data_IF_997971762549
#
_entry.id   IF_997971762549
#
_cell.length_a   1.000
_cell.length_b   1.000
_cell.length_c   1.000
_cell.angle_alpha   90.00
_cell.angle_beta   90.00
_cell.angle_gamma   90.00
#
_symmetry.space_group_name_H-M   'P 1'
#
loop_
_entity.id
_entity.type
_entity.pdbx_description
1 polymer ?
#
# COMPACT_ATOMS: atom_id res chain seq x y z
N UNK A 1 2.27 -6.71 -1.36
CA UNK A 1 2.82 -7.36 -1.54
C UNK A 1 4.12 -6.67 -1.81
N UNK A 2 4.63 -5.47 -2.08
CA UNK A 2 5.98 -4.99 -2.34
C UNK A 2 5.92 -3.92 -1.60
N UNK A 3 5.09 -3.39 -0.75
CA UNK A 3 5.35 -2.00 0.31
C UNK A 3 6.26 -2.44 1.37
N UNK A 4 6.25 -4.04 1.96
CA UNK A 4 7.06 -4.47 3.07
C UNK A 4 8.57 -5.20 2.16
N UNK A 5 8.95 -5.47 1.36
CA UNK A 5 9.83 -5.04 0.58
C UNK A 5 10.39 -3.71 0.77
N UNK A 6 10.21 -2.39 0.21
CA UNK A 6 10.92 -1.13 0.38
C UNK A 6 10.92 -0.50 1.76
N UNK A 7 9.87 -1.28 2.17
CA UNK A 7 10.51 -1.04 3.92
C UNK A 7 11.61 -1.24 4.52
N UNK A 8 11.96 -2.78 4.12
CA UNK A 8 13.08 -3.83 4.53
C UNK A 8 13.92 -2.69 3.71
N UNK A 9 14.25 -2.41 2.80
CA UNK A 9 15.53 -2.18 1.91
C UNK A 9 16.00 -0.30 2.26
N UNK A 10 14.50 0.17 2.94
CA UNK A 10 14.66 1.78 3.43
C UNK A 10 15.45 1.87 5.58
N UNK A 11 15.27 0.51 5.62
CA UNK A 11 16.03 0.18 7.12
C UNK A 11 17.58 -0.37 6.78
N UNK A 12 17.36 -1.03 6.16
CA UNK A 12 18.87 -1.83 5.59
C UNK A 12 19.49 -0.39 5.19
N UNK A 13 19.08 0.48 4.27
CA UNK A 13 19.86 1.57 3.94
C UNK A 13 20.33 2.78 4.97
N UNK A 14 19.44 2.98 6.05
CA UNK A 14 19.31 3.97 7.08
C UNK A 14 20.33 3.59 8.18
N UNK A 15 19.55 2.59 8.48
CA UNK A 15 20.56 2.20 9.88
C UNK A 15 19.17 2.45 10.65
N UNK A 16 18.12 3.14 10.38
CA UNK A 16 16.81 3.91 11.02
C UNK A 16 15.58 2.76 11.04
N UNK A 17 14.50 2.84 11.98
CA UNK A 17 13.80 2.24 11.86
C UNK A 17 12.90 2.92 10.92
N UNK A 18 11.52 1.77 10.37
CA UNK A 18 10.53 2.72 9.82
C UNK A 18 9.23 2.55 10.46
N UNK A 19 8.32 3.43 10.17
CA UNK A 19 6.90 3.31 10.86
C UNK A 19 6.08 2.57 9.98
N UNK A 20 4.99 2.08 10.16
CA UNK A 20 3.68 1.46 9.56
C UNK A 20 2.39 1.71 10.33
N UNK A 21 1.52 2.01 9.52
CA UNK A 21 0.08 2.67 9.64
C UNK A 21 -0.57 2.09 11.21
N UNK A 22 -0.30 0.83 11.19
CA UNK A 22 -0.58 0.29 12.64
C UNK A 22 -0.01 0.21 14.19
N UNK A 23 1.52 0.47 13.92
CA UNK A 23 2.48 -0.07 14.86
C UNK A 23 3.36 0.99 15.31
N UNK A 24 3.99 2.16 14.55
CA UNK A 24 4.84 2.98 14.69
C UNK A 24 4.61 4.30 13.90
N UNK A 25 3.96 5.27 14.27
CA UNK A 25 4.62 6.40 13.44
C UNK A 25 4.92 7.78 14.57
N UNK A 26 6.38 7.16 14.71
CA UNK A 26 6.74 8.39 15.52
C UNK A 26 8.26 9.67 14.39
N UNK A 27 7.53 10.20 15.15
CA UNK A 27 8.69 11.61 14.36
C UNK A 27 10.24 11.45 14.57
N UNK A 28 10.70 10.04 15.10
CA UNK A 28 12.44 9.68 14.55
C UNK A 28 12.14 8.62 13.50
N UNK A 29 10.42 8.21 12.92
CA UNK A 29 10.98 6.60 11.50
C UNK A 29 11.33 8.29 10.62
N UNK A 30 12.34 7.66 9.46
CA UNK A 30 12.69 7.89 8.43
C UNK A 30 11.37 8.14 7.01
N UNK A 31 10.69 7.09 7.66
CA UNK A 31 9.61 6.90 6.43
C UNK A 31 8.23 6.18 6.98
N UNK A 32 7.28 6.15 7.03
CA UNK A 32 6.03 5.41 7.51
C UNK A 32 5.48 4.78 5.71
N UNK A 33 5.12 3.98 6.23
CA UNK A 33 4.14 2.93 5.08
C UNK A 33 3.11 3.30 5.61
N UNK A 34 2.30 3.40 4.34
CA UNK A 34 0.37 3.40 4.79
C UNK A 34 0.14 3.42 3.18
N UNK A 35 -1.65 2.86 3.92
CA UNK A 35 -1.89 2.88 2.78
C UNK A 35 -3.42 3.38 2.23
N UNK A 36 -3.54 4.78 3.30
CA UNK A 36 -4.07 6.08 2.89
C UNK A 36 -4.29 6.48 1.41
N UNK A 37 -5.63 7.12 1.09
CA UNK A 37 -6.53 6.85 1.39
C UNK A 37 -7.67 5.90 1.35
N UNK A 38 -6.72 4.96 1.12
CA UNK A 38 -7.81 3.78 0.70
C UNK A 38 -8.54 3.57 2.21
N UNK A 39 -10.04 3.07 2.15
CA UNK A 39 -10.79 2.82 2.57
C UNK A 39 -10.45 1.55 4.12
N UNK A 40 -9.60 0.41 3.64
CA UNK A 40 -9.04 -0.26 4.34
C UNK A 40 -8.01 -0.22 5.31
N UNK A 41 -7.55 0.98 4.55
CA UNK A 41 -5.86 1.32 5.99
C UNK A 41 -6.03 2.42 6.89
N UNK A 42 -5.20 2.71 7.52
CA UNK A 42 -5.58 3.89 8.89
C UNK A 42 -5.61 5.47 8.00
N UNK A 43 -6.23 5.83 8.92
CA UNK A 43 -6.54 7.36 8.39
C UNK A 43 -4.73 7.79 8.68
N UNK A 44 -4.49 8.57 7.70
CA UNK A 44 -3.08 9.40 8.28
C UNK A 44 -3.34 10.36 9.41
N UNK A 45 -4.45 11.56 9.69
CA UNK A 45 -4.79 12.27 10.42
C UNK A 45 -5.51 11.84 11.47
N UNK A 46 -5.51 11.19 12.38
CA UNK A 46 -6.39 10.09 12.65
C UNK A 46 -5.32 9.31 13.93
N UNK A 47 -4.00 9.22 13.76
CA UNK A 47 -3.18 8.76 14.62
C UNK A 47 -3.06 9.47 15.90
N UNK A 48 -2.78 9.10 17.10
CA UNK A 48 -2.58 9.70 18.39
C UNK A 48 -1.12 10.26 18.41
N UNK A 49 0.27 10.02 17.40
CA UNK A 49 1.08 9.63 17.87
C UNK A 49 1.79 11.12 17.02
N UNK A 50 1.37 11.85 16.66
CA UNK A 50 1.86 13.35 16.64
C UNK A 50 2.20 13.64 15.52
N UNK A 51 1.87 12.38 14.24
CA UNK A 51 2.70 12.84 13.23
C UNK A 51 1.32 12.54 11.72
N UNK A 52 0.50 13.90 11.60
CA UNK A 52 -0.48 13.60 10.05
C UNK A 52 0.25 13.56 8.89
N UNK A 53 -0.44 13.38 8.09
CA UNK A 53 -0.07 13.52 6.57
C UNK A 53 0.87 14.49 6.50
N UNK A 54 0.30 16.27 6.85
CA UNK A 54 0.84 17.27 6.71
C UNK A 54 2.28 17.50 7.33
N UNK A 55 3.22 16.17 8.54
CA UNK A 55 3.91 16.01 9.02
C UNK A 55 5.12 15.65 7.92
N UNK A 56 4.49 15.22 6.55
CA UNK A 56 5.23 14.02 5.57
C UNK A 56 5.98 15.05 4.80
N UNK A 57 7.31 15.27 4.65
CA UNK A 57 7.98 16.10 3.87
C UNK A 57 8.01 15.10 1.63
N UNK A 58 7.27 14.10 2.11
CA UNK A 58 7.75 14.10 0.47
C UNK A 58 7.49 12.05 0.49
N UNK A 59 6.84 11.60 -0.72
CA UNK A 59 6.49 9.83 -0.81
C UNK A 59 7.53 9.39 -2.17
N UNK A 60 7.90 7.93 -1.31
CA UNK A 60 8.03 7.17 -2.30
C UNK A 60 6.63 5.83 -2.60
N UNK A 61 6.07 6.29 -3.84
CA UNK A 61 4.80 5.77 -4.39
C UNK A 61 5.21 4.50 -5.21
N UNK A 62 4.98 3.47 -4.45
CA UNK A 62 5.10 2.14 -4.90
C UNK A 62 3.74 1.69 -5.72
N UNK A 63 3.65 1.24 -7.35
CA UNK A 63 2.49 1.38 -7.53
C UNK A 63 2.80 -0.16 -8.41
N UNK A 64 1.57 -1.20 -8.53
CA UNK A 64 1.65 -2.06 -9.29
C UNK A 64 0.45 -2.03 -10.23
N UNK A 65 0.34 -2.57 -11.22
CA UNK A 65 -1.02 -2.70 -12.57
C UNK A 65 -2.12 -3.40 -11.44
N UNK A 66 -3.34 -2.27 -11.97
CA UNK A 66 -4.39 -2.70 -11.32
C UNK A 66 -4.96 -3.93 -11.42
N UNK A 67 -4.63 -4.76 -12.95
CA UNK A 67 -4.65 -6.11 -13.08
C UNK A 67 -4.59 -7.23 -12.00
N UNK A 68 -3.11 -6.78 -11.16
CA UNK A 68 -2.23 -7.80 -10.33
C UNK A 68 -2.58 -7.36 -9.11
N UNK A 69 -2.76 -5.60 -9.04
CA UNK A 69 -3.02 -5.73 -7.34
C UNK A 69 -4.20 -5.72 -7.09
N UNK A 70 -5.57 -5.50 -7.74
CA UNK A 70 -6.79 -6.10 -7.22
C UNK A 70 -7.39 -7.23 -6.92
N UNK A 71 -6.60 -7.88 -7.60
CA UNK A 71 -7.07 -9.40 -7.44
C UNK A 71 -6.28 -9.90 -6.43
N UNK A 72 -4.86 -9.13 -6.09
CA UNK A 72 -3.75 -9.66 -4.83
C UNK A 72 -4.56 -9.16 -3.71
N UNK A 73 -5.54 -7.93 -3.71
CA UNK A 73 -5.95 -7.32 -2.07
C UNK A 73 -7.01 -8.40 -2.10
N UNK A 74 -8.29 -9.03 -2.73
CA UNK A 74 -8.68 -9.91 -3.01
C UNK A 74 -7.85 -11.23 -1.93
N UNK A 75 -7.10 -11.98 -2.67
CA UNK A 75 -6.19 -12.88 -1.89
C UNK A 75 -6.25 -12.31 -0.24
N UNK A 76 -5.76 -11.22 -0.48
CA UNK A 76 -5.65 -10.69 1.20
C UNK A 76 -6.59 -11.03 2.01
N UNK A 77 -7.78 -10.21 1.77
CA UNK A 77 -9.25 -10.33 2.29
C UNK A 77 -9.63 -12.06 2.70
N UNK A 78 -9.29 -12.39 1.48
CA UNK A 78 -9.71 -14.13 1.61
C UNK A 78 -8.96 -14.70 2.61
N UNK A 79 -7.61 -14.64 2.79
CA UNK A 79 -6.98 -15.08 4.03
C UNK A 79 -7.26 -14.41 5.32
N UNK A 80 -7.27 -13.23 5.13
CA UNK A 80 -7.97 -12.77 6.71
C UNK A 80 -9.51 -12.75 7.40
N UNK A 81 -10.23 -13.63 6.42
CA UNK A 81 -11.89 -14.10 6.57
C UNK A 81 -11.63 -15.60 7.38
N UNK A 82 -10.56 -16.25 6.37
CA UNK A 82 -10.07 -17.94 6.82
C UNK A 82 -8.99 -17.41 7.80
N UNK A 83 -8.62 -16.70 8.50
CA UNK A 83 -7.56 -17.16 9.45
C UNK A 83 -6.36 -17.55 8.97
N UNK A 84 -6.15 -17.88 7.50
CA UNK A 84 -4.78 -18.11 6.93
C UNK A 84 -3.80 -17.10 6.85
N UNK A 85 -2.43 -18.34 6.69
CA UNK A 85 -0.99 -17.06 6.90
C UNK A 85 -0.96 -16.23 5.59
N UNK A 86 -0.55 -14.79 6.05
CA UNK A 86 -0.55 -14.35 4.55
C UNK A 86 0.51 -14.73 3.54
N UNK A 87 0.02 -14.14 2.54
CA UNK A 87 0.49 -14.85 0.72
C UNK A 87 0.29 -16.22 0.77
N UNK A 88 -0.13 -16.85 1.30
CA UNK A 88 -0.44 -18.86 1.26
C UNK A 88 -1.59 -18.91 0.22
N UNK A 89 -2.50 -18.06 -0.01
CA UNK A 89 -3.50 -18.68 -0.25
C UNK A 89 -4.22 -18.21 -1.17
N UNK A 90 -4.53 -18.01 -2.55
CA UNK A 90 -5.18 -17.56 -3.23
C UNK A 90 -6.52 -18.01 -3.41
N UNK A 91 -7.39 -16.81 -3.32
CA UNK A 91 -8.94 -16.91 -3.59
C UNK A 91 -9.75 -18.13 -4.28
N UNK A 92 -10.40 -18.73 -4.34
CA UNK A 92 -11.22 -19.29 -5.17
C UNK A 92 -11.72 -19.03 -6.06
N UNK A 93 -11.77 -19.45 -7.77
CA UNK A 93 -12.43 -18.99 -8.98
C UNK A 93 -14.22 -18.37 -8.57
N UNK A 94 -14.53 -18.83 -7.64
CA UNK A 94 -15.86 -18.99 -7.50
C UNK A 94 -15.96 -17.68 -6.70
N UNK A 95 -14.97 -17.20 -5.60
CA UNK A 95 -15.30 -16.44 -4.82
C UNK A 95 -14.50 -15.08 -5.50
N UNK A 96 -13.48 -15.06 -6.77
CA UNK A 96 -13.52 -14.24 -7.38
C UNK A 96 -14.52 -13.85 -7.99
N UNK A 97 -15.32 -14.34 -8.56
CA UNK A 97 -16.14 -14.51 -9.89
C UNK A 97 -17.41 -13.27 -8.64
N UNK A 98 -17.79 -14.23 -7.91
CA UNK A 98 -18.80 -13.31 -6.88
C UNK A 98 -18.55 -11.95 -6.40
N UNK A 99 -17.39 -11.83 -5.72
CA UNK A 99 -15.87 -10.25 -5.39
C UNK A 99 -16.37 -9.57 -6.42
N UNK A 100 -16.19 -9.99 -7.77
CA UNK A 100 -15.44 -9.15 -8.60
C UNK A 100 -16.75 -8.13 -9.12
N UNK A 101 -17.76 -9.21 -9.39
CA UNK A 101 -19.28 -8.62 -9.74
C UNK A 101 -19.57 -7.58 -8.88
N UNK A 102 -19.31 -7.76 -7.70
CA UNK A 102 -19.72 -6.63 -6.73
C UNK A 102 -19.16 -5.49 -6.35
N UNK A 103 -17.68 -6.02 -6.07
CA UNK A 103 -16.71 -4.68 -5.94
C UNK A 103 -15.42 -4.41 -6.52
N UNK A 104 -15.49 -4.98 -7.90
CA UNK A 104 -14.66 -4.73 -8.90
C UNK A 104 -14.40 -3.42 -9.37
N UNK A 105 -15.32 -2.55 -9.31
CA UNK A 105 -15.68 -0.74 -9.68
C UNK A 105 -14.92 0.02 -8.32
N UNK A 106 -15.51 -0.54 -7.79
CA UNK A 106 -14.97 0.28 -6.37
C UNK A 106 -13.88 0.01 -5.71
N UNK A 107 -12.94 -1.15 -6.29
CA UNK A 107 -11.76 -1.15 -5.85
C UNK A 107 -11.19 -0.61 -6.87
N UNK A 108 -11.41 -0.22 -8.26
CA UNK A 108 -10.75 0.22 -9.09
C UNK A 108 -10.47 1.76 -8.64
N UNK A 109 -11.68 2.16 -8.73
CA UNK A 109 -12.09 3.78 -8.49
C UNK A 109 -10.91 4.36 -7.16
N UNK A 110 -10.96 3.39 -5.60
CA UNK A 110 -10.42 3.35 -4.77
C UNK A 110 -8.37 3.67 -5.12
N UNK A 111 -8.12 2.09 -5.76
CA UNK A 111 -6.94 2.53 -6.78
C UNK A 111 -6.52 3.88 -7.14
N UNK A 112 -7.38 4.13 -7.90
CA UNK A 112 -7.44 5.55 -8.75
C UNK A 112 -7.15 6.25 -7.99
N UNK A 113 -7.91 6.63 -6.78
CA UNK A 113 -8.23 7.45 -5.68
C UNK A 113 -6.88 7.80 -4.92
N UNK A 114 -6.19 6.48 -5.23
CA UNK A 114 -4.71 6.41 -4.31
C UNK A 114 -3.87 6.60 -5.08
N UNK A 115 -3.23 6.90 -6.44
CA UNK A 115 -2.78 7.00 -7.05
C UNK A 115 -2.35 8.90 -7.23
N UNK A 116 -4.33 9.18 -7.60
CA UNK A 116 -4.19 10.83 -7.89
C UNK A 116 -3.82 11.26 -6.23
N UNK A 117 -4.36 10.46 -5.31
CA UNK A 117 -4.23 11.37 -4.13
C UNK A 117 -2.63 11.89 -3.67
N UNK A 118 -1.85 10.75 -3.95
CA UNK A 118 -0.11 10.81 -3.65
C UNK A 118 0.55 11.36 -4.86
N UNK A 119 0.14 11.23 -5.92
CA UNK A 119 0.96 12.00 -7.24
C UNK A 119 0.27 13.56 -6.97
N UNK A 120 -0.59 13.84 -6.53
CA UNK A 120 -1.10 15.47 -6.69
C UNK A 120 -0.73 16.19 -5.61
N UNK A 121 -0.68 15.42 -4.50
CA UNK A 121 -0.12 15.95 -3.11
C UNK A 121 1.08 16.37 -2.84
N UNK A 122 2.27 16.04 -3.84
CA UNK A 122 3.95 16.40 -3.90
C UNK A 122 4.29 16.51 -5.35
N UNK A 123 4.72 17.99 -5.39
CA UNK A 123 5.80 18.22 -6.33
C UNK A 123 6.88 17.24 -6.96
N UNK A 124 7.16 17.07 -8.17
CA UNK A 124 7.66 15.94 -9.33
C UNK A 124 9.27 15.72 -7.86
N UNK A 125 9.74 16.98 -7.47
CA UNK A 125 11.27 16.89 -6.94
C UNK A 125 10.76 15.97 -5.22
N UNK A 126 10.12 15.73 -5.27
CA UNK A 126 9.38 15.49 -3.47
C UNK A 126 8.24 14.09 -3.35
N UNK A 127 8.42 13.49 -5.04
CA UNK A 127 7.75 12.32 -4.92
C UNK A 127 8.42 11.21 -6.07
N UNK A 128 8.76 10.17 -5.39
CA UNK A 128 9.26 9.07 -6.31
C UNK A 128 8.68 7.57 -6.93
N UNK A 129 8.14 7.76 -7.72
CA UNK A 129 7.58 6.87 -8.60
C UNK A 129 7.96 5.62 -9.18
N UNK A 130 7.53 4.25 -8.20
CA UNK A 130 8.34 3.60 -8.92
C UNK A 130 7.15 2.01 -9.26
N UNK A 131 7.63 1.38 -10.09
CA UNK A 131 6.64 -0.02 -9.81
C UNK A 131 6.84 -0.76 -9.70
N UNK A 132 5.85 -1.74 -9.39
CA UNK A 132 6.30 -3.30 -8.85
C UNK A 132 7.16 -4.06 -9.87
N UNK A 133 6.87 -3.81 -10.66
CA UNK A 133 6.73 -4.62 -12.38
C UNK A 133 8.89 -4.68 -12.22
N UNK A 134 8.46 -3.23 -12.04
CA UNK A 134 9.94 -2.63 -12.62
C UNK A 134 11.01 -3.33 -11.35
N UNK A 135 10.85 -3.06 -9.91
CA UNK A 135 11.16 -4.14 -8.75
C UNK A 135 11.49 -5.30 -9.08
N UNK A 136 10.86 -6.05 -9.73
CA UNK A 136 10.73 -8.04 -10.24
C UNK A 136 11.59 -8.02 -10.98
N UNK A 137 11.17 -7.41 -12.25
CA UNK A 137 12.01 -7.45 -13.55
C UNK A 137 10.77 -8.37 -14.12
N UNK A 138 9.76 -8.16 -13.37
CA UNK A 138 8.54 -8.62 -14.69
C UNK A 138 7.77 -8.10 -15.67
N UNK A 139 8.25 -6.60 -16.04
CA UNK A 139 7.77 -5.96 -17.10
C UNK A 139 8.56 -6.36 -18.61
N UNK A 140 8.54 -7.59 -18.68
CA UNK A 140 8.97 -8.15 -19.70
C UNK A 140 7.79 -9.03 -20.82
#
# INVERSE_FOLDING_TARGET
SGSAMIRHLIESLTGVATGDEWFRRTRRSVAIKTHHPHKHGTDLDVADDGVGETDIDGALILLRNPRDAVPSFLNHLYEKNHNLTHHTTRATTEEWIAWRNREFQTQLEEWTNFVVHWTERYEVERRHLVTYEDLTGSGG
#
